data_IF_698442998593
#
_entry.id   IF_698442998593
#
_cell.length_a   1.000
_cell.length_b   1.000
_cell.length_c   1.000
_cell.angle_alpha   90.00
_cell.angle_beta   90.00
_cell.angle_gamma   90.00
#
_symmetry.space_group_name_H-M   'P 1'
#
loop_
_entity.id
_entity.type
_entity.pdbx_description
1 polymer ?
#
# COMPACT_ATOMS: atom_id res chain seq x y z
N UNK A 1 -10.14 -22.48 12.03
CA UNK A 1 -10.45 -21.21 11.23
C UNK A 1 -10.37 -19.97 11.91
N UNK A 2 -9.36 -19.48 10.56
CA UNK A 2 -8.55 -18.32 10.93
C UNK A 2 -9.85 -17.08 10.26
N UNK A 3 -9.96 -16.20 11.48
CA UNK A 3 -10.94 -15.12 11.00
C UNK A 3 -10.43 -14.37 10.02
N UNK A 4 -11.35 -14.39 8.33
CA UNK A 4 -10.56 -13.38 7.62
C UNK A 4 -10.84 -12.41 7.40
N UNK A 5 -12.18 -11.58 8.77
CA UNK A 5 -12.20 -10.24 8.79
C UNK A 5 -11.04 -9.39 9.29
N UNK A 6 -10.87 -10.26 10.82
CA UNK A 6 -9.46 -9.30 11.68
C UNK A 6 -8.33 -9.66 10.89
N UNK A 7 -8.70 -10.78 9.93
CA UNK A 7 -6.93 -10.60 9.24
C UNK A 7 -7.14 -9.77 8.09
N UNK A 8 -7.86 -9.39 7.58
CA UNK A 8 -8.26 -8.43 6.43
C UNK A 8 -8.31 -7.24 7.52
N UNK A 9 -8.61 -6.74 8.35
CA UNK A 9 -8.45 -5.34 8.86
C UNK A 9 -6.74 -5.43 9.73
N UNK A 10 -6.37 -6.14 9.88
CA UNK A 10 -4.48 -6.46 10.92
C UNK A 10 -4.19 -5.64 9.58
N UNK A 11 -4.06 -6.30 7.98
CA UNK A 11 -3.53 -5.79 7.29
C UNK A 11 -3.90 -4.64 6.50
N UNK A 12 -5.06 -4.24 6.89
CA UNK A 12 -5.42 -2.80 6.50
C UNK A 12 -4.73 -1.89 7.54
N UNK A 13 -4.49 -2.04 8.52
CA UNK A 13 -4.10 -1.70 9.39
C UNK A 13 -2.37 -1.19 9.42
N UNK A 14 -1.60 -2.02 9.30
CA UNK A 14 -0.75 -2.40 8.80
C UNK A 14 -0.36 -1.63 7.10
N UNK A 15 -1.26 -1.50 6.42
CA UNK A 15 -1.00 -0.87 5.28
C UNK A 15 -1.26 0.85 5.71
N UNK A 16 -2.24 1.11 6.19
CA UNK A 16 -1.66 2.37 6.98
C UNK A 16 -0.50 3.35 7.83
N UNK A 17 -0.35 2.25 8.41
CA UNK A 17 0.87 2.46 8.93
C UNK A 17 1.90 2.49 8.31
N UNK A 18 1.99 1.81 7.36
CA UNK A 18 3.24 1.84 6.05
C UNK A 18 3.56 3.35 5.47
N UNK A 19 1.98 3.75 5.08
CA UNK A 19 1.57 4.62 4.38
C UNK A 19 2.63 5.92 5.26
N UNK A 20 2.04 6.08 6.34
CA UNK A 20 2.39 6.85 7.44
C UNK A 20 4.06 7.30 7.09
N UNK A 21 4.57 6.03 7.32
CA UNK A 21 6.43 5.59 7.42
C UNK A 21 6.77 5.90 6.20
N UNK A 22 6.17 5.88 5.21
CA UNK A 22 6.92 6.04 3.46
C UNK A 22 6.53 7.54 3.80
N UNK A 23 5.63 8.28 4.05
CA UNK A 23 5.45 9.58 3.91
C UNK A 23 6.51 10.33 4.98
N UNK A 24 6.66 10.11 6.21
CA UNK A 24 8.16 10.42 6.76
C UNK A 24 9.38 10.58 6.11
N UNK A 25 9.83 9.38 5.40
CA UNK A 25 10.53 9.42 4.96
C UNK A 25 10.53 10.29 3.29
N UNK A 26 9.33 10.36 3.01
CA UNK A 26 9.36 11.84 1.35
C UNK A 26 9.24 12.58 1.96
N UNK A 27 9.35 13.37 3.31
CA UNK A 27 8.63 14.49 3.99
C UNK A 27 9.76 15.61 3.53
N UNK A 28 10.94 15.32 4.08
CA UNK A 28 12.19 15.57 3.92
C UNK A 28 11.80 16.74 2.51
N UNK A 29 11.96 16.15 1.61
CA UNK A 29 12.20 16.22 -0.05
C UNK A 29 10.74 16.94 -0.54
N UNK A 30 9.63 17.13 0.61
CA UNK A 30 8.42 17.59 -0.25
C UNK A 30 8.29 18.94 -0.91
N UNK A 31 9.42 19.47 -0.78
CA UNK A 31 9.82 20.93 -1.66
C UNK A 31 10.31 20.78 -3.28
N UNK A 32 10.34 19.19 -3.30
CA UNK A 32 10.81 18.67 -4.75
C UNK A 32 8.89 18.60 -5.69
N UNK A 33 9.39 19.12 -6.66
CA UNK A 33 7.86 17.89 -7.60
C UNK A 33 7.45 16.20 -7.41
N UNK A 34 8.68 15.43 -7.57
CA UNK A 34 8.28 14.01 -7.38
C UNK A 34 7.75 14.16 -5.90
N UNK A 35 8.97 14.57 -5.01
CA UNK A 35 8.16 13.89 -3.84
C UNK A 35 6.85 14.51 -3.22
N UNK A 36 6.81 15.34 -3.66
CA UNK A 36 5.17 16.03 -3.49
C UNK A 36 4.14 15.48 -4.08
N UNK A 37 4.40 14.75 -5.27
CA UNK A 37 3.31 14.00 -6.15
C UNK A 37 3.46 12.40 -5.71
N UNK A 38 4.35 12.04 -4.56
CA UNK A 38 4.88 10.59 -3.79
C UNK A 38 3.93 10.82 -2.51
N UNK A 39 4.07 11.95 -1.87
CA UNK A 39 3.05 12.15 -0.46
C UNK A 39 1.88 12.34 -1.23
N UNK A 40 1.51 13.25 -2.08
CA UNK A 40 -0.14 13.14 -2.69
C UNK A 40 -0.59 11.53 -2.51
N UNK A 41 -0.14 10.71 -3.94
CA UNK A 41 -0.09 9.32 -3.58
C UNK A 41 -0.60 8.87 -2.28
N UNK A 42 0.82 8.51 -1.64
CA UNK A 42 0.77 7.84 -0.30
C UNK A 42 -0.91 8.60 0.44
N UNK A 43 -0.77 9.41 0.60
CA UNK A 43 -2.07 9.94 1.17
C UNK A 43 -3.32 9.61 0.79
N UNK A 44 -3.75 9.61 -0.69
CA UNK A 44 -5.10 8.72 -1.25
C UNK A 44 -5.05 7.75 -0.90
N UNK A 45 -4.04 6.71 -1.07
CA UNK A 45 -3.69 5.65 -0.69
C UNK A 45 -4.27 4.80 1.01
N UNK A 46 -3.33 5.92 1.41
CA UNK A 46 -3.79 5.83 3.00
C UNK A 46 -5.14 6.11 3.52
N UNK A 47 -5.55 7.27 2.81
CA UNK A 47 -7.20 7.55 3.05
C UNK A 47 -8.08 6.48 2.41
N UNK A 48 -7.76 5.45 1.21
CA UNK A 48 -7.91 4.76 0.85
C UNK A 48 -8.35 3.24 2.04
N UNK A 49 -7.46 3.06 2.47
CA UNK A 49 -7.47 1.86 3.43
C UNK A 49 -8.25 2.50 4.82
N UNK A 50 -7.75 3.88 5.51
CA UNK A 50 -8.35 3.93 6.41
C UNK A 50 -9.81 4.07 6.63
N UNK A 51 -10.60 4.70 5.45
CA UNK A 51 -11.88 4.22 5.36
C UNK A 51 -12.68 2.95 5.33
N UNK A 52 -12.01 2.08 4.81
CA UNK A 52 -12.10 0.82 5.10
C UNK A 52 -11.80 0.04 5.93
N UNK A 53 -10.89 0.88 6.99
CA UNK A 53 -10.85 0.35 8.10
C UNK A 53 -12.15 0.97 9.24
N UNK A 54 -13.08 1.98 8.94
CA UNK A 54 -13.51 3.03 9.58
C UNK A 54 -14.93 1.79 9.23
N UNK A 55 -15.02 1.54 8.26
CA UNK A 55 -16.27 1.03 7.82
C UNK A 55 -15.99 -0.48 6.87
N UNK A 56 -15.15 -1.14 7.76
CA UNK A 56 -15.12 -2.62 7.57
C UNK A 56 -15.88 -4.13 6.55
N UNK A 57 -15.74 -4.08 4.95
CA UNK A 57 -16.56 -4.91 4.44
C UNK A 57 -15.61 -5.78 4.15
N UNK A 58 -16.01 -7.06 3.75
CA UNK A 58 -15.35 -7.96 3.52
C UNK A 58 -16.11 -8.46 2.49
N UNK A 59 -15.25 -7.91 1.29
CA UNK A 59 -15.84 -8.49 -0.44
C UNK A 59 -15.08 -8.74 -1.29
N UNK A 60 -15.10 -8.88 -2.39
CA UNK A 60 -14.29 -9.19 -3.51
C UNK A 60 -13.75 -7.97 -3.86
N UNK A 61 -14.63 -7.07 -3.76
CA UNK A 61 -14.79 -5.40 -4.85
C UNK A 61 -14.11 -5.16 -3.66
N UNK A 62 -14.05 -5.10 -2.59
CA UNK A 62 -13.33 -4.07 -1.37
C UNK A 62 -11.57 -4.85 -1.50
N UNK A 63 -11.71 -6.54 -1.50
CA UNK A 63 -10.26 -6.91 -1.45
C UNK A 63 -9.51 -6.41 -2.58
N UNK A 64 -10.37 -6.46 -3.80
CA UNK A 64 -9.65 -6.01 -5.43
C UNK A 64 -9.77 -4.62 -5.17
N UNK A 65 -9.78 -3.65 -4.85
CA UNK A 65 -9.69 -2.03 -4.66
C UNK A 65 -8.37 -1.90 -3.48
N UNK A 66 -8.17 -2.95 -2.67
CA UNK A 66 -7.12 -2.51 -1.97
C UNK A 66 -5.79 -3.13 -2.63
N UNK A 67 -5.44 -4.45 -3.48
CA UNK A 67 -5.01 -4.42 -4.39
C UNK A 67 -4.60 -3.45 -5.09
N UNK A 68 -5.42 -3.04 -5.76
CA UNK A 68 -5.21 -1.75 -7.12
C UNK A 68 -4.90 -0.59 -6.44
N UNK A 69 -4.96 -0.25 -5.25
CA UNK A 69 -4.13 1.21 -4.30
C UNK A 69 -2.84 0.90 -4.31
N UNK A 70 -2.59 -0.38 -3.83
CA UNK A 70 -1.17 -0.80 -3.42
C UNK A 70 -0.59 -1.17 -4.95
N UNK A 71 -0.86 -1.31 -5.30
CA UNK A 71 -0.12 -2.13 -6.54
C UNK A 71 0.32 -0.61 -7.73
N UNK A 72 -0.82 0.07 -7.64
CA UNK A 72 -0.76 1.52 -9.01
C UNK A 72 0.11 2.27 -8.03
N UNK A 73 0.00 2.56 -6.13
CA UNK A 73 1.31 2.97 -5.18
C UNK A 73 2.82 2.95 -6.16
N UNK A 74 2.72 1.47 -5.88
CA UNK A 74 3.93 0.70 -6.20
C UNK A 74 4.60 1.22 -7.60
N UNK A 75 3.59 0.61 -8.54
CA UNK A 75 4.14 0.92 -9.81
C UNK A 75 4.81 1.90 -10.44
N UNK A 76 3.59 3.14 -9.64
CA UNK A 76 4.53 4.61 -9.98
C UNK A 76 5.27 5.05 -9.57
N UNK A 77 6.03 4.83 -8.39
CA UNK A 77 6.96 5.20 -7.91
C UNK A 77 8.13 4.63 -8.01
N UNK A 78 8.32 4.11 -9.32
CA UNK A 78 9.15 3.08 -9.52
C UNK A 78 10.78 4.48 -10.03
N UNK A 79 10.02 5.35 -10.38
CA UNK A 79 10.33 6.77 -11.20
C UNK A 79 11.37 7.05 -10.17
N UNK A 80 10.98 7.26 -8.89
CA UNK A 80 11.81 7.81 -7.46
C UNK A 80 12.71 7.54 -7.31
N UNK A 81 12.84 6.00 -7.64
CA UNK A 81 14.56 5.29 -7.55
C UNK A 81 15.32 5.46 -8.45
N UNK A 82 15.05 6.38 -9.91
CA UNK A 82 15.71 6.62 -10.44
C UNK A 82 16.14 8.12 -10.50
N UNK A 83 14.89 9.15 -10.21
CA UNK A 83 15.13 10.43 -10.19
C UNK A 83 15.66 11.27 -9.33
N UNK A 84 16.43 10.70 -8.16
CA UNK A 84 16.95 11.17 -7.12
C UNK A 84 18.21 12.13 -8.03
N UNK A 85 18.56 13.18 -8.00
CA UNK A 85 19.81 13.84 -8.80
C UNK A 85 20.91 13.97 -7.58
N UNK A 86 20.52 12.86 -6.70
CA UNK A 86 22.46 12.11 -5.89
C UNK A 86 21.43 11.41 -5.55
N UNK A 87 22.33 9.72 -5.39
CA UNK A 87 22.17 8.93 -4.93
C UNK A 87 22.14 8.75 -3.05
N UNK A 88 21.26 9.48 -2.20
CA UNK A 88 20.87 8.63 -0.91
C UNK A 88 20.69 6.95 -0.71
N UNK A 89 22.10 6.44 -0.97
CA UNK A 89 21.59 4.60 -1.30
C UNK A 89 21.02 4.51 0.68
N UNK A 90 20.76 5.16 1.85
CA UNK A 90 20.40 4.15 2.14
C UNK A 90 18.87 4.56 2.52
N UNK A 91 18.27 6.02 2.04
CA UNK A 91 17.07 6.40 1.79
C UNK A 91 16.31 5.60 0.71
N UNK A 92 17.45 5.39 -0.20
CA UNK A 92 16.67 3.78 -1.20
C UNK A 92 16.53 2.25 -0.68
N UNK A 93 17.24 1.90 -0.15
CA UNK A 93 17.31 0.96 0.63
C UNK A 93 16.12 0.61 1.47
N UNK A 94 15.59 1.95 2.72
CA UNK A 94 14.75 1.83 3.12
C UNK A 94 13.34 1.96 2.62
N UNK A 95 13.32 2.61 1.25
CA UNK A 95 11.94 2.68 0.68
C UNK A 95 11.78 1.45 -0.29
N UNK A 96 12.71 0.53 -0.24
CA UNK A 96 12.50 -0.56 -0.74
C UNK A 96 12.23 -1.77 0.05
N UNK A 97 12.77 -1.17 0.88
CA UNK A 97 11.91 -2.93 2.32
C UNK A 97 10.99 -1.96 2.10
N UNK A 98 9.88 -0.97 2.50
CA UNK A 98 8.67 -0.73 2.93
C UNK A 98 7.91 -0.60 1.38
N UNK A 99 8.44 -1.17 0.39
CA UNK A 99 7.70 -1.05 -0.83
C UNK A 99 7.21 -2.82 -0.87
N UNK A 100 8.21 -3.68 -0.02
CA UNK A 100 8.15 -4.66 -0.05
C UNK A 100 7.44 -5.29 1.11
N UNK A 101 7.17 -4.78 2.43
CA UNK A 101 6.39 -4.77 3.00
C UNK A 101 4.58 -4.46 2.32
N UNK A 102 4.59 -2.90 1.68
CA UNK A 102 3.31 -3.12 1.41
C UNK A 102 3.04 -4.20 0.62
N UNK A 103 4.03 -4.75 -0.50
CA UNK A 103 3.81 -6.01 -1.37
C UNK A 103 3.75 -6.91 -0.69
N UNK A 104 3.85 -7.32 0.71
CA UNK A 104 3.36 -8.74 1.33
C UNK A 104 2.06 -7.89 2.28
N UNK A 105 1.91 -7.19 2.37
CA UNK A 105 0.18 -6.57 3.09
C UNK A 105 -0.91 -7.15 1.15
N UNK A 106 -0.24 -6.27 0.18
CA UNK A 106 -1.21 -6.75 -0.93
C UNK A 106 -1.48 -8.15 -1.12
N UNK A 107 -0.27 -8.91 -1.09
CA UNK A 107 -0.15 -10.20 -1.08
C UNK A 107 -1.05 -11.38 -0.30
N UNK A 108 -1.28 -10.51 1.17
CA UNK A 108 -2.21 -10.62 2.05
C UNK A 108 -3.50 -10.89 1.95
N UNK A 109 -3.65 -9.82 1.73
CA UNK A 109 -5.39 -9.00 0.87
C UNK A 109 -5.51 -10.01 -0.32
N UNK A 110 -4.66 -10.57 -1.18
CA UNK A 110 -5.06 -11.34 -2.23
C UNK A 110 -5.50 -12.63 -1.55
N UNK A 111 -4.54 -13.07 -1.11
CA UNK A 111 -5.09 -14.33 -0.63
C UNK A 111 -6.30 -14.61 0.14
N UNK A 112 -6.64 -13.59 0.43
CA UNK A 112 -8.12 -13.38 1.48
C UNK A 112 -9.35 -12.87 0.37
N UNK A 113 -8.78 -12.33 -0.74
CA UNK A 113 -9.54 -12.15 -1.99
C UNK A 113 -10.08 -14.02 -2.75
N UNK A 114 -9.29 -14.25 -2.86
CA UNK A 114 -9.05 -15.53 -3.73
C UNK A 114 -9.84 -16.50 -2.29
N UNK A 115 -9.55 -16.76 -1.26
CA UNK A 115 -10.29 -17.21 -0.15
C UNK A 115 -11.99 -16.50 -0.28
N UNK A 116 -12.12 -15.77 -0.72
CA UNK A 116 -13.68 -15.13 -0.66
C UNK A 116 -14.86 -15.33 -1.73
N UNK A 117 -13.51 -16.02 -2.67
CA UNK A 117 -13.78 -15.98 -4.40
C UNK A 117 -14.07 -17.45 -4.48
N UNK A 118 -15.17 -17.84 -4.80
CA UNK A 118 -15.34 -19.55 -4.42
C UNK A 118 -15.21 -19.38 -6.24
N UNK A 119 -14.59 -20.37 -6.97
CA UNK A 119 -14.21 -20.79 -8.01
C UNK A 119 -15.90 -21.12 -8.42
N UNK A 120 -16.00 -20.46 -9.80
CA UNK A 120 -17.40 -20.35 -10.33
C UNK A 120 -17.35 -21.62 -11.08
N UNK A 121 -17.87 -22.80 -10.83
CA UNK A 121 -18.29 -23.74 -11.87
C UNK A 121 -18.62 -23.08 -13.04
N UNK A 122 -17.80 -23.17 -14.16
CA UNK A 122 -18.78 -23.53 -15.01
C UNK A 122 -19.68 -24.54 -15.84
#
# INVERSE_FOLDING_TARGET
>A
MVDLLTTYLGLLQRGVALCDTLARVYEPDATLDWASRTLMQLGNMRMGLAGRLASPKLTPEQTSVVIGLISRYIDSHWADYQELPRPDAAKRAQVLELHEELTAVMNGVGTIDNAIYPSQPN
#
